data_IF_092536580263
#
_entry.id   IF_092536580263
#
_cell.length_a   1.000
_cell.length_b   1.000
_cell.length_c   1.000
_cell.angle_alpha   90.00
_cell.angle_beta   90.00
_cell.angle_gamma   90.00
#
_symmetry.space_group_name_H-M   'P 1'
#
loop_
_entity.id
_entity.type
_entity.pdbx_description
1 polymer ?
#
# COMPACT_ATOMS: atom_id res chain seq x y z
N UNK A 1 -22.66 2.44 -20.33
CA UNK A 1 -22.79 1.75 -19.01
C UNK A 1 -22.23 1.69 -17.89
N UNK A 2 -21.22 0.63 -19.06
CA UNK A 2 -20.19 -0.14 -18.21
C UNK A 2 -18.66 0.49 -17.64
N UNK A 3 -18.45 1.30 -18.56
CA UNK A 3 -17.45 2.38 -18.38
C UNK A 3 -17.62 3.20 -16.49
N UNK A 4 -18.50 3.98 -16.65
CA UNK A 4 -18.94 4.27 -15.56
C UNK A 4 -18.62 3.51 -14.54
N UNK A 5 -19.02 2.37 -14.50
CA UNK A 5 -19.15 1.62 -13.63
C UNK A 5 -17.84 0.73 -13.01
N UNK A 6 -16.89 1.02 -13.96
CA UNK A 6 -15.28 0.19 -13.53
C UNK A 6 -14.81 1.35 -12.61
N UNK A 7 -14.97 2.61 -13.42
CA UNK A 7 -14.42 3.70 -13.26
C UNK A 7 -14.73 4.13 -11.64
N UNK A 8 -16.03 3.89 -11.17
CA UNK A 8 -16.69 4.22 -9.97
C UNK A 8 -16.43 3.17 -9.09
N UNK A 9 -16.12 2.27 -9.22
CA UNK A 9 -15.31 0.77 -8.58
C UNK A 9 -13.98 1.13 -8.14
N UNK A 10 -13.16 1.72 -9.44
CA UNK A 10 -11.93 1.72 -9.19
C UNK A 10 -11.45 3.03 -8.19
N UNK A 11 -12.56 4.19 -8.39
CA UNK A 11 -12.57 5.43 -7.52
C UNK A 11 -12.65 4.89 -5.69
N UNK A 12 -13.35 4.22 -5.14
CA UNK A 12 -14.19 3.29 -4.20
C UNK A 12 -13.45 2.54 -3.75
N UNK A 13 -12.73 1.41 -4.93
CA UNK A 13 -11.51 0.52 -4.27
C UNK A 13 -10.30 1.69 -3.79
N UNK A 14 -9.95 2.56 -4.63
CA UNK A 14 -8.44 3.13 -4.31
C UNK A 14 -8.65 4.11 -3.60
N UNK A 15 -9.74 5.06 -3.35
CA UNK A 15 -10.07 5.77 -1.53
C UNK A 15 -10.08 4.91 -0.71
N UNK A 16 -10.67 2.92 -0.36
CA UNK A 16 -10.12 2.29 0.59
C UNK A 16 -8.50 2.22 0.75
N UNK A 17 -8.36 1.37 -0.75
CA UNK A 17 -6.44 1.31 -0.34
C UNK A 17 -5.79 2.91 0.25
N UNK A 18 -5.83 3.63 -0.56
CA UNK A 18 -5.32 4.98 0.18
C UNK A 18 -5.10 5.24 2.14
N UNK A 19 -6.94 4.64 2.53
CA UNK A 19 -6.99 4.62 3.75
C UNK A 19 -6.28 3.84 4.18
N UNK A 20 -6.09 2.72 4.05
CA UNK A 20 -5.59 1.60 4.69
C UNK A 20 -4.19 1.83 4.22
N UNK A 21 -3.37 2.21 3.25
CA UNK A 21 -2.02 3.00 3.43
C UNK A 21 -2.08 3.72 5.06
N UNK A 22 -2.98 4.56 5.33
CA UNK A 22 -2.81 6.28 5.58
C UNK A 22 -3.10 5.71 7.04
N UNK A 23 -3.99 4.48 7.50
CA UNK A 23 -4.02 4.25 8.77
C UNK A 23 -3.09 2.83 8.81
N UNK A 24 -2.45 2.12 8.73
CA UNK A 24 -1.57 1.56 8.36
C UNK A 24 -0.14 1.64 8.96
N UNK A 25 0.29 3.02 8.17
CA UNK A 25 1.77 3.75 8.43
C UNK A 25 1.87 3.78 9.67
N UNK A 26 0.80 4.29 10.66
CA UNK A 26 1.36 4.88 11.73
C UNK A 26 0.99 3.32 13.32
N UNK A 27 0.51 2.59 12.55
CA UNK A 27 0.07 1.44 13.01
C UNK A 27 1.17 0.11 13.17
N UNK A 28 1.04 -0.60 14.17
CA UNK A 28 1.66 -1.58 14.50
C UNK A 28 2.13 -2.56 13.37
N UNK A 29 3.33 -3.03 12.98
CA UNK A 29 3.85 -3.98 11.83
C UNK A 29 3.79 -5.15 12.59
N UNK A 30 4.37 -5.46 13.74
CA UNK A 30 4.35 -6.46 14.39
C UNK A 30 4.62 -6.35 16.07
N UNK A 31 3.39 -6.88 16.53
CA UNK A 31 3.20 -7.47 18.08
C UNK A 31 3.40 -8.72 18.64
N UNK A 32 3.97 -8.60 19.90
CA UNK A 32 4.21 -9.67 20.89
C UNK A 32 3.78 -10.77 20.69
N UNK A 33 3.65 -12.28 20.64
CA UNK A 33 3.10 -13.04 20.49
C UNK A 33 2.29 -13.61 22.02
N UNK A 34 2.60 -13.31 22.87
CA UNK A 34 2.10 -13.92 24.18
C UNK A 34 1.08 -13.48 24.36
N UNK A 35 0.51 -11.98 24.46
CA UNK A 35 0.07 -11.31 24.39
C UNK A 35 -1.34 -11.40 23.89
N UNK A 36 -1.16 -11.07 22.24
CA UNK A 36 -2.11 -11.58 21.30
C UNK A 36 -2.64 -10.31 20.78
N UNK A 37 -3.67 -10.48 19.59
CA UNK A 37 -3.51 -9.12 18.96
C UNK A 37 -3.92 -7.79 19.30
N UNK A 38 -4.77 -7.91 19.89
CA UNK A 38 -6.07 -6.76 20.74
C UNK A 38 -4.95 -6.50 22.31
N UNK A 39 -3.95 -7.20 22.94
CA UNK A 39 -3.65 -6.45 24.21
C UNK A 39 -2.96 -5.82 24.32
N UNK A 40 -2.91 -4.76 25.16
CA UNK A 40 -2.07 -3.50 25.58
C UNK A 40 -0.82 -3.59 24.98
N UNK A 41 -0.26 -4.56 24.99
CA UNK A 41 1.26 -5.12 25.17
C UNK A 41 2.14 -4.08 23.84
N UNK A 42 3.66 -4.39 24.02
CA UNK A 42 4.52 -3.95 23.45
C UNK A 42 3.99 -4.42 21.82
N UNK A 43 4.10 -3.29 20.89
CA UNK A 43 4.39 -3.48 19.55
C UNK A 43 5.49 -2.48 18.97
N UNK A 44 5.48 -3.26 17.56
CA UNK A 44 6.58 -2.43 16.95
C UNK A 44 6.03 -1.64 15.52
N UNK A 45 6.39 -0.56 15.36
CA UNK A 45 5.60 0.48 14.13
C UNK A 45 6.67 0.33 12.93
N UNK A 46 6.66 1.07 12.05
CA UNK A 46 7.79 1.54 11.30
C UNK A 46 8.65 2.82 11.97
N UNK A 47 7.84 3.43 12.96
CA UNK A 47 9.02 4.34 13.35
C UNK A 47 9.54 3.88 14.55
N UNK A 48 9.24 2.93 15.42
CA UNK A 48 9.82 2.79 17.06
C UNK A 48 9.04 1.71 17.16
N UNK A 49 9.16 1.40 18.92
CA UNK A 49 8.59 0.33 19.69
C UNK A 49 7.65 0.73 20.52
N UNK A 50 6.72 0.59 20.86
CA UNK A 50 5.78 1.18 22.04
C UNK A 50 5.35 -0.29 22.81
N UNK A 51 5.41 0.69 24.43
CA UNK A 51 5.20 -0.59 25.34
C UNK A 51 3.63 -0.22 25.23
N UNK A 52 2.84 0.63 25.19
CA UNK A 52 1.40 0.71 24.78
C UNK A 52 0.82 0.75 23.42
N UNK A 53 0.55 0.04 22.73
CA UNK A 53 0.36 0.12 21.04
C UNK A 53 -0.86 1.45 20.66
N UNK A 54 -1.51 1.80 22.19
CA UNK A 54 -2.75 2.88 21.91
C UNK A 54 -2.06 4.66 21.71
N UNK A 55 -0.45 4.37 22.42
CA UNK A 55 0.20 5.45 22.76
C UNK A 55 0.58 5.90 21.42
N UNK A 56 0.31 7.17 21.66
CA UNK A 56 0.33 7.90 20.60
C UNK A 56 1.97 8.89 20.56
N UNK A 57 2.84 8.24 21.25
CA UNK A 57 3.99 8.83 21.64
C UNK A 57 5.13 7.02 21.65
N UNK A 58 6.31 7.33 20.98
CA UNK A 58 6.85 5.96 20.92
C UNK A 58 7.61 5.64 21.89
N UNK A 59 7.99 4.88 22.22
CA UNK A 59 9.01 4.88 24.17
C UNK A 59 10.16 4.88 23.36
N UNK A 60 10.69 4.18 21.88
CA UNK A 60 11.90 4.01 21.78
C UNK A 60 11.61 3.84 20.05
N UNK A 61 13.05 4.94 19.37
CA UNK A 61 12.80 4.84 18.35
C UNK A 61 13.40 3.87 17.19
N UNK A 62 13.09 3.56 16.19
CA UNK A 62 13.73 2.45 15.45
C UNK A 62 15.09 2.80 15.21
N UNK A 63 15.77 3.96 15.36
CA UNK A 63 16.77 4.33 15.17
C UNK A 63 18.38 4.05 16.62
N UNK A 64 17.69 3.55 17.94
CA UNK A 64 18.05 3.46 19.16
C UNK A 64 17.24 1.79 19.01
N UNK A 65 16.57 1.61 18.71
CA UNK A 65 15.82 0.08 19.00
C UNK A 65 17.26 -0.87 18.05
N UNK A 66 17.72 -0.52 16.87
CA UNK A 66 18.42 -1.10 15.82
C UNK A 66 19.70 -0.69 16.01
N UNK A 67 19.91 0.06 17.33
CA UNK A 67 21.57 0.79 17.12
C UNK A 67 23.10 -0.29 16.42
N UNK A 68 22.93 -1.60 16.90
CA UNK A 68 23.24 -2.71 17.04
C UNK A 68 23.00 -3.46 15.90
N UNK A 69 21.98 -2.75 14.81
CA UNK A 69 21.72 -4.03 13.43
C UNK A 69 21.80 -3.02 12.18
N UNK A 70 22.88 -2.29 12.36
CA UNK A 70 22.85 -1.55 11.11
C UNK A 70 21.95 -1.98 9.67
N UNK A 71 22.11 -3.03 9.69
CA UNK A 71 21.05 -3.74 8.13
C UNK A 71 19.67 -3.41 8.62
N UNK A 72 19.41 -4.03 9.26
CA UNK A 72 17.77 -3.99 10.05
C UNK A 72 17.34 -2.29 10.18
N UNK A 73 18.04 -1.64 10.79
CA UNK A 73 17.75 -0.23 10.86
C UNK A 73 17.91 0.86 9.59
N UNK A 74 18.79 -0.04 8.47
CA UNK A 74 18.31 0.92 7.10
C UNK A 74 17.38 -0.07 6.63
N UNK A 75 16.50 -0.90 6.74
CA UNK A 75 15.54 -1.53 5.67
C UNK A 75 14.11 -0.45 6.43
N UNK A 76 14.72 -0.14 8.31
CA UNK A 76 12.90 -0.07 8.60
C UNK A 76 12.99 1.65 7.67
N UNK A 77 14.07 2.33 7.81
CA UNK A 77 14.22 3.94 7.70
C UNK A 77 14.03 3.76 6.13
N UNK A 78 14.39 2.94 5.16
CA UNK A 78 13.76 2.78 3.63
C UNK A 78 12.18 2.36 3.74
N UNK A 79 11.93 1.60 4.30
CA UNK A 79 10.40 0.80 4.53
C UNK A 79 9.81 2.14 5.09
N UNK A 80 9.98 3.05 6.06
CA UNK A 80 9.56 4.58 6.05
C UNK A 80 9.21 5.38 5.26
N UNK A 81 10.06 5.75 4.72
CA UNK A 81 10.36 6.87 3.33
C UNK A 81 9.47 6.12 2.65
N UNK A 82 9.18 5.19 1.78
CA UNK A 82 9.13 4.46 0.99
C UNK A 82 7.44 4.34 1.62
N UNK A 83 6.43 4.32 2.86
CA UNK A 83 5.15 4.29 3.00
C UNK A 83 5.02 5.54 3.23
N UNK A 84 5.83 6.74 3.50
CA UNK A 84 5.11 8.14 3.05
C UNK A 84 5.20 8.34 1.62
N UNK A 85 6.21 8.15 1.06
CA UNK A 85 5.62 8.33 -0.37
C UNK A 85 4.92 7.99 -0.94
N UNK A 86 4.12 6.14 -0.06
CA UNK A 86 3.31 5.68 -0.85
C UNK A 86 1.86 6.70 -0.40
N UNK A 87 1.77 7.20 0.17
CA UNK A 87 0.60 7.87 1.33
C UNK A 87 0.00 9.16 -0.37
N UNK A 88 1.27 9.85 -0.26
CA UNK A 88 0.99 10.98 -1.45
C UNK A 88 0.87 10.25 -3.26
N UNK A 89 1.44 8.97 -3.50
CA UNK A 89 1.11 8.22 -4.26
C UNK A 89 -0.62 7.70 -4.32
N UNK A 90 -1.32 6.93 -3.73
CA UNK A 90 -2.28 6.90 -3.28
C UNK A 90 -3.45 7.78 -3.44
N UNK A 91 -3.08 8.93 -2.74
CA UNK A 91 -3.67 10.15 -2.42
C UNK A 91 -4.03 10.92 -3.56
N UNK A 92 -2.98 11.00 -4.58
CA UNK A 92 -2.97 11.72 -5.76
C UNK A 92 -3.77 10.70 -6.86
N UNK A 93 -3.31 9.72 -6.60
CA UNK A 93 -4.21 8.52 -7.60
C UNK A 93 -5.89 8.64 -7.10
N UNK A 94 -6.03 8.61 -5.96
CA UNK A 94 -7.51 8.77 -5.81
C UNK A 94 -8.14 10.11 -5.86
N UNK A 95 -7.33 11.43 -5.79
CA UNK A 95 -7.43 12.72 -6.38
C UNK A 95 -8.08 12.77 -8.03
N UNK A 96 -6.85 12.30 -8.79
CA UNK A 96 -7.04 12.40 -10.04
C UNK A 96 -8.17 10.93 -10.83
N UNK A 97 -8.32 10.26 -10.10
CA UNK A 97 -9.29 8.91 -9.97
C UNK A 97 -10.70 9.99 -9.79
N UNK A 98 -11.15 10.85 -9.01
CA UNK A 98 -12.35 11.47 -8.65
C UNK A 98 -12.78 12.45 -9.68
N UNK A 99 -11.47 13.51 -10.04
CA UNK A 99 -11.69 14.10 -10.86
C UNK A 99 -11.76 13.43 -12.58
N UNK A 100 -11.41 12.78 -12.56
CA UNK A 100 -11.74 11.74 -14.33
C UNK A 100 -13.20 11.04 -14.04
N UNK A 101 -14.01 11.06 -13.44
CA UNK A 101 -15.00 10.66 -13.07
C UNK A 101 -16.10 11.75 -13.79
N UNK A 102 -15.64 13.08 -13.55
CA UNK A 102 -16.18 14.51 -13.77
C UNK A 102 -15.97 14.80 -15.53
N UNK A 103 -14.28 14.90 -15.81
CA UNK A 103 -14.51 15.61 -16.89
C UNK A 103 -13.26 15.33 -17.88
N UNK A 104 -12.56 14.22 -17.63
CA UNK A 104 -10.92 13.87 -18.57
C UNK A 104 -10.64 12.60 -18.52
N UNK A 105 -10.93 11.96 -19.95
CA UNK A 105 -10.17 10.74 -20.09
C UNK A 105 -8.51 10.58 -20.08
N UNK A 106 -7.58 11.77 -20.51
CA UNK A 106 -6.28 11.62 -20.34
C UNK A 106 -5.61 11.69 -18.93
N UNK A 107 -6.14 11.19 -17.92
CA UNK A 107 -5.94 11.47 -16.24
C UNK A 107 -6.07 9.65 -16.22
N UNK A 108 -6.84 9.21 -16.68
CA UNK A 108 -6.36 7.59 -16.87
C UNK A 108 -5.13 7.15 -16.97
N UNK A 109 -4.48 7.30 -18.09
CA UNK A 109 -3.18 6.53 -17.92
C UNK A 109 -2.28 7.58 -16.92
N UNK A 110 -2.30 8.46 -16.06
CA UNK A 110 -1.84 8.99 -15.03
C UNK A 110 -2.14 8.13 -14.08
N UNK A 111 -3.16 7.60 -13.69
CA UNK A 111 -3.73 7.03 -12.76
C UNK A 111 -3.24 5.60 -12.35
N UNK A 112 -3.11 5.05 -13.69
CA UNK A 112 -2.70 3.57 -14.28
C UNK A 112 -0.87 3.60 -13.67
N UNK A 113 -0.25 5.16 -14.18
CA UNK A 113 1.16 4.79 -13.57
C UNK A 113 1.25 4.96 -12.31
N UNK A 114 0.19 6.08 -11.78
CA UNK A 114 0.78 5.86 -10.05
C UNK A 114 0.46 4.73 -9.48
N UNK A 115 -0.79 4.17 -10.20
CA UNK A 115 -1.46 2.77 -9.46
C UNK A 115 0.31 1.73 -9.65
N UNK A 116 0.99 1.85 -10.76
CA UNK A 116 2.08 1.05 -10.97
C UNK A 116 3.22 1.45 -9.91
N UNK A 117 3.17 2.61 -10.03
CA UNK A 117 4.27 2.95 -8.74
C UNK A 117 3.84 2.58 -7.31
N UNK A 118 2.60 2.79 -6.80
CA UNK A 118 2.14 2.24 -5.78
C UNK A 118 2.30 0.79 -5.55
N UNK A 119 2.00 0.17 -6.44
CA UNK A 119 2.49 -1.46 -5.86
C UNK A 119 4.49 -1.68 -5.56
N UNK A 120 4.42 -1.24 -6.34
CA UNK A 120 6.03 -0.82 -6.68
C UNK A 120 6.51 -0.59 -4.54
N UNK A 121 5.73 0.57 -4.55
CA UNK A 121 6.62 1.17 -3.42
C UNK A 121 5.36 0.87 -1.99
N UNK A 122 4.42 0.59 -1.88
CA UNK A 122 3.87 -0.52 -0.91
C UNK A 122 3.93 -1.96 -1.07
N UNK A 123 4.43 -2.44 -2.13
CA UNK A 123 5.12 -3.83 -1.88
C UNK A 123 6.43 -4.03 -1.55
N UNK A 124 7.09 -3.29 -1.97
CA UNK A 124 8.71 -3.09 -1.28
C UNK A 124 8.65 -2.71 0.48
N UNK A 125 7.33 -1.81 0.78
CA UNK A 125 7.58 -1.65 2.14
C UNK A 125 6.78 -2.73 3.13
N UNK A 126 5.85 -3.84 2.77
CA UNK A 126 5.28 -5.05 3.50
C UNK A 126 6.48 -6.25 2.90
N UNK A 127 7.44 -5.85 2.02
CA UNK A 127 8.24 -7.27 1.27
C UNK A 127 9.71 -6.84 2.13
N UNK A 128 10.00 -5.77 2.73
CA UNK A 128 11.22 -5.75 3.87
C UNK A 128 10.52 -5.50 4.73
N UNK A 129 9.57 -5.83 5.80
CA UNK A 129 9.05 -5.85 7.11
C UNK A 129 8.73 -7.67 6.77
N UNK A 130 8.79 -8.33 5.98
CA UNK A 130 8.76 -9.91 5.87
C UNK A 130 10.43 -10.70 5.53
N UNK A 131 11.40 -9.90 5.09
CA UNK A 131 12.19 -10.03 5.61
C UNK A 131 12.92 -10.13 6.65
N UNK A 132 12.77 -9.02 7.47
CA UNK A 132 13.19 -8.57 8.67
C UNK A 132 12.88 -9.74 9.50
N UNK A 133 11.31 -10.34 9.08
CA UNK A 133 10.22 -10.63 10.02
C UNK A 133 10.88 -12.78 9.93
N UNK A 134 11.67 -13.00 9.12
CA UNK A 134 12.38 -13.99 8.88
C UNK A 134 14.01 -14.05 8.82
N UNK A 135 14.83 -13.25 8.49
CA UNK A 135 16.00 -13.15 8.55
C UNK A 135 16.53 -13.32 9.99
N UNK A 136 17.76 -13.78 9.76
CA UNK A 136 18.61 -13.73 11.10
C UNK A 136 20.15 -12.97 11.04
N UNK A 137 20.38 -11.91 11.24
CA UNK A 137 20.93 -11.15 11.26
C UNK A 137 21.93 -11.55 12.09
N UNK A 138 22.28 -12.78 13.10
CA UNK A 138 23.14 -12.69 13.65
C UNK A 138 22.90 -12.76 15.18
N UNK A 139 23.85 -13.22 16.21
CA UNK A 139 23.59 -13.79 17.62
C UNK A 139 22.70 -12.28 17.91
N UNK A 140 23.00 -11.00 17.44
CA UNK A 140 22.80 -9.86 18.23
C UNK A 140 21.64 -9.40 17.84
N UNK A 141 21.39 -9.87 16.58
CA UNK A 141 20.05 -9.24 15.70
C UNK A 141 19.06 -10.42 15.72
N UNK A 142 18.50 -11.35 16.11
CA UNK A 142 17.76 -12.53 15.75
C UNK A 142 16.28 -12.31 14.99
N UNK A 143 16.32 -13.03 14.47
CA UNK A 143 14.19 -13.17 13.45
C UNK A 143 13.56 -12.41 14.48
N UNK A 144 13.02 -11.49 14.40
CA UNK A 144 11.55 -10.89 14.99
C UNK A 144 10.85 -11.95 15.20
N UNK A 145 10.26 -12.88 14.04
CA UNK A 145 9.72 -13.97 14.47
C UNK A 145 9.66 -14.85 15.45
N UNK A 146 10.76 -14.77 16.52
CA UNK A 146 10.89 -15.48 17.87
C UNK A 146 10.39 -14.52 18.58
N UNK A 147 9.40 -13.86 18.78
CA UNK A 147 8.93 -12.62 19.64
C UNK A 147 7.47 -12.24 19.53
N UNK A 148 7.92 -11.83 17.91
CA UNK A 148 6.43 -11.35 17.52
C UNK A 148 5.95 -11.95 16.53
N UNK A 149 4.94 -11.45 16.26
CA UNK A 149 3.63 -12.09 15.00
C UNK A 149 3.44 -10.27 14.41
N UNK A 150 2.71 -10.56 13.11
CA UNK A 150 2.55 -9.67 12.05
C UNK A 150 1.42 -8.75 12.44
N UNK A 151 1.43 -7.76 12.53
CA UNK A 151 0.60 -6.66 13.76
C UNK A 151 -0.74 -6.32 12.63
N UNK A 152 -1.43 -5.28 12.85
CA UNK A 152 -2.71 -4.90 12.00
C UNK A 152 -2.19 -4.34 11.16
N UNK A 153 -1.73 -3.11 11.52
CA UNK A 153 -1.22 -2.11 10.22
C UNK A 153 -0.28 -2.92 8.74
N UNK A 154 0.55 -4.40 9.38
CA UNK A 154 0.83 -5.29 8.42
C UNK A 154 -0.24 -5.48 7.66
N UNK A 155 -1.03 -5.94 8.03
CA UNK A 155 -2.46 -6.67 7.20
C UNK A 155 -3.08 -5.31 6.71
N UNK A 156 -2.88 -4.56 6.90
CA UNK A 156 -3.77 -3.62 6.02
C UNK A 156 -2.94 -3.22 5.10
N UNK A 157 -1.73 -2.79 4.90
CA UNK A 157 -1.12 -2.57 4.38
C UNK A 157 -0.50 -3.62 2.84
N UNK A 158 -0.90 -5.07 3.24
CA UNK A 158 -1.00 -6.11 2.26
C UNK A 158 -2.36 -6.00 1.49
N UNK A 159 -3.50 -6.00 2.18
CA UNK A 159 -4.60 -5.66 1.72
C UNK A 159 -4.84 -4.24 0.70
N UNK A 160 -4.42 -3.13 1.27
CA UNK A 160 -4.40 -2.34 0.69
C UNK A 160 -3.04 -2.13 -1.16
N UNK A 161 -2.55 -3.22 -0.67
CA UNK A 161 -1.84 -3.69 -2.08
C UNK A 161 -2.46 -4.08 -2.89
N UNK A 162 -2.96 -5.36 -2.50
CA UNK A 162 -3.91 -6.32 -3.24
C UNK A 162 -4.76 -5.37 -3.92
N UNK A 163 -5.45 -4.43 -3.14
CA UNK A 163 -6.69 -3.46 -3.70
C UNK A 163 -5.97 -2.87 -5.05
N UNK A 164 -4.54 -2.29 -4.76
CA UNK A 164 -4.05 -1.35 -5.88
C UNK A 164 -3.84 -2.35 -7.31
N UNK A 165 -3.68 -3.97 -7.30
CA UNK A 165 -3.12 -4.68 -8.09
C UNK A 165 -5.23 -4.58 -9.13
N UNK A 166 -5.79 -4.59 -8.20
CA UNK A 166 -7.41 -5.20 -8.07
C UNK A 166 -7.42 -3.21 -9.08
N UNK A 167 -7.79 -2.30 -8.58
CA UNK A 167 -7.95 -0.97 -9.12
C UNK A 167 -6.73 -0.99 -10.86
N UNK A 168 -5.60 -1.89 -10.70
CA UNK A 168 -5.23 -1.20 -11.89
C UNK A 168 -6.17 -2.33 -13.13
N UNK A 169 -6.90 -3.77 -12.88
CA UNK A 169 -7.48 -4.27 -13.54
C UNK A 169 -8.86 -3.35 -14.05
N UNK A 170 -9.41 -2.77 -13.16
CA UNK A 170 -10.61 -2.01 -13.09
C UNK A 170 -10.20 -0.99 -14.28
N UNK A 171 -8.97 -0.11 -14.34
CA UNK A 171 -8.44 0.85 -15.21
C UNK A 171 -8.29 0.02 -16.50
N UNK A 172 -7.50 -1.09 -17.19
CA UNK A 172 -7.40 -1.83 -17.84
C UNK A 172 -8.33 -2.01 -18.24
N UNK A 173 -9.80 -2.89 -18.03
CA UNK A 173 -11.37 -3.55 -18.38
C UNK A 173 -11.66 -2.19 -19.28
N UNK A 174 -11.76 -0.97 -18.81
CA UNK A 174 -12.20 0.39 -19.68
C UNK A 174 -11.35 0.29 -20.63
N UNK A 175 -10.10 0.22 -20.93
CA UNK A 175 -9.16 0.23 -22.40
C UNK A 175 -9.94 -0.47 -23.09
N UNK A 176 -10.19 -1.88 -22.65
CA UNK A 176 -11.22 -2.73 -23.91
C UNK A 176 -12.00 -2.21 -24.37
N UNK A 177 -13.05 -1.24 -23.43
CA UNK A 177 -14.36 -1.24 -23.90
C UNK A 177 -13.93 -0.04 -24.91
N UNK A 178 -12.95 1.53 -24.87
CA UNK A 178 -13.05 2.54 -25.80
C UNK A 178 -12.17 1.73 -26.80
N UNK A 179 -11.40 0.82 -26.89
CA UNK A 179 -10.76 0.83 -27.73
C UNK A 179 -11.92 -0.34 -29.18
N UNK A 180 -12.53 -1.10 -28.81
CA UNK A 180 -13.26 -1.87 -29.27
C UNK A 180 -15.15 -1.08 -30.34
N UNK A 181 -15.23 -0.08 -28.84
CA UNK A 181 -16.14 1.01 -29.53
C UNK A 181 -15.31 1.68 -30.78
N UNK A 182 -14.40 2.53 -30.63
CA UNK A 182 -13.35 3.22 -31.49
C UNK A 182 -13.62 2.46 -32.75
N UNK A 183 -13.01 0.74 -33.01
CA UNK A 183 -12.61 0.17 -34.21
C UNK A 183 -14.28 -0.47 -35.38
N UNK A 184 -15.94 -0.45 -34.28
CA UNK A 184 -16.96 -1.04 -34.36
C UNK A 184 -16.98 0.37 -35.19
N UNK A 185 -17.31 1.52 -34.88
CA UNK A 185 -17.21 3.29 -35.43
C UNK A 185 -16.66 3.12 -36.54
N UNK A 186 -15.23 2.75 -36.91
CA UNK A 186 -14.46 3.01 -38.10
C UNK A 186 -15.03 1.60 -39.20
N UNK A 187 -15.05 0.38 -38.56
CA UNK A 187 -15.98 -0.69 -39.36
C UNK A 187 -17.14 -0.37 -39.88
N UNK A 188 -17.59 0.80 -39.50
CA UNK A 188 -19.45 1.21 -39.98
C UNK A 188 -19.14 2.65 -41.48
N UNK A 189 -18.00 3.33 -40.74
CA UNK A 189 -17.41 4.27 -41.79
C UNK A 189 -16.66 3.80 -42.77
N UNK A 190 -16.24 2.44 -42.69
CA UNK A 190 -15.87 1.80 -43.95
C UNK A 190 -16.82 1.42 -44.86
N UNK A 191 -18.18 0.50 -44.03
CA UNK A 191 -19.04 0.24 -45.27
C UNK A 191 -20.35 1.38 -45.92
N UNK A 192 -20.23 2.79 -45.48
CA UNK A 192 -20.58 3.52 -46.08
C UNK A 192 -20.13 4.59 -47.27
N UNK A 193 -18.74 4.15 -47.76
CA UNK A 193 -18.07 4.26 -48.54
C UNK A 193 -17.97 3.43 -49.31
#
# INVERSE_FOLDING_TARGET
MACNISMTLYVISQFLAFLFVLVATPIDMFYVKELGRFSNAQCLTLWGGKEQCYSSTYDVSYDELWENCPHRRLQFRVAATLAVISIFVYGLAFILGFITLCCCICLRWVCLMLNIIGIGTVGAVWALMVVIYYNDDGLFCPRVSSRFDFGVGFALLVVAWCLNIINILFLLLECQAEDAGNEALRAQDAKQQ
#
